data_IF_063363030957
#
_entry.id   IF_063363030957
#
_cell.length_a   1.000
_cell.length_b   1.000
_cell.length_c   1.000
_cell.angle_alpha   90.00
_cell.angle_beta   90.00
_cell.angle_gamma   90.00
#
_symmetry.space_group_name_H-M   'P 1'
#
loop_
_entity.id
_entity.type
_entity.pdbx_description
1 polymer ?
#
# COMPACT_ATOMS: atom_id res chain seq x y z
N UNK A 1 44.92 -5.37 16.62
CA UNK A 1 43.90 -4.61 15.24
C UNK A 1 42.65 -4.06 16.15
N UNK A 2 42.92 -2.98 16.59
CA UNK A 2 41.03 -2.71 16.55
C UNK A 2 41.06 -0.77 16.65
N UNK A 3 40.69 -0.32 15.92
CA UNK A 3 40.61 1.11 15.22
C UNK A 3 40.10 1.98 15.94
N UNK A 4 40.23 3.38 16.28
CA UNK A 4 39.49 3.79 17.37
C UNK A 4 37.97 4.26 16.48
N UNK A 5 37.24 3.91 16.90
CA UNK A 5 35.75 5.04 16.06
C UNK A 5 36.01 6.25 16.54
N UNK A 6 35.80 7.33 15.62
CA UNK A 6 35.66 9.13 15.51
C UNK A 6 34.72 8.94 15.54
N UNK A 7 34.00 10.24 16.91
CA UNK A 7 32.79 10.21 16.95
C UNK A 7 32.31 11.31 15.85
N UNK A 8 31.24 10.76 15.44
CA UNK A 8 30.60 11.78 14.39
C UNK A 8 29.78 13.05 15.07
N UNK A 9 30.25 14.17 14.42
CA UNK A 9 29.44 15.86 14.51
C UNK A 9 28.18 15.32 14.33
N UNK A 10 27.50 16.76 15.44
CA UNK A 10 25.95 16.48 14.85
C UNK A 10 25.94 17.49 13.33
N UNK A 11 25.52 16.90 12.38
CA UNK A 11 25.01 17.82 11.62
C UNK A 11 24.26 19.34 11.32
N UNK A 12 24.54 20.30 11.16
CA UNK A 12 23.59 21.59 11.06
C UNK A 12 22.51 21.38 10.64
N UNK A 13 21.30 21.17 11.71
CA UNK A 13 19.76 21.60 11.11
C UNK A 13 19.56 22.43 10.12
N UNK A 14 19.53 22.54 8.73
CA UNK A 14 19.52 23.42 7.81
C UNK A 14 17.56 23.62 8.34
N UNK A 15 17.70 24.78 8.50
CA UNK A 15 16.26 25.69 8.30
C UNK A 15 15.40 25.02 7.45
N UNK A 16 14.18 24.40 7.41
CA UNK A 16 13.52 24.19 6.58
C UNK A 16 12.64 25.08 5.93
N UNK A 17 12.62 25.41 4.70
CA UNK A 17 11.96 26.75 4.41
C UNK A 17 10.29 26.89 4.73
N UNK A 18 10.00 27.73 4.47
CA UNK A 18 8.21 27.84 5.18
C UNK A 18 7.07 27.34 4.18
N UNK A 19 6.47 26.24 4.27
CA UNK A 19 5.09 25.83 3.26
C UNK A 19 4.70 26.44 2.64
N UNK A 20 4.51 26.76 1.40
CA UNK A 20 3.94 27.07 0.54
C UNK A 20 2.58 27.10 1.18
N UNK A 21 1.58 28.44 1.32
CA UNK A 21 0.13 28.62 1.43
C UNK A 21 -0.59 28.26 0.50
N UNK A 22 -2.06 27.03 0.77
CA UNK A 22 -2.42 26.26 0.00
C UNK A 22 -3.05 27.54 -0.82
N UNK A 23 -2.87 27.32 -2.12
CA UNK A 23 -3.56 27.74 -3.45
C UNK A 23 -4.88 27.65 -3.77
N UNK A 24 -5.83 28.36 -3.32
CA UNK A 24 -7.12 27.57 -3.42
C UNK A 24 -7.07 26.60 -4.84
N UNK A 25 -7.78 25.32 -4.59
CA UNK A 25 -7.30 24.40 -5.63
C UNK A 25 -8.62 24.54 -6.52
N UNK A 26 -8.77 25.04 -7.80
CA UNK A 26 -9.41 24.50 -8.67
C UNK A 26 -10.62 23.36 -8.46
N UNK A 27 -12.16 23.99 -8.97
CA UNK A 27 -12.74 22.48 -8.91
C UNK A 27 -12.09 21.13 -9.45
N UNK A 28 -11.65 19.97 -8.70
CA UNK A 28 -11.19 18.97 -9.60
C UNK A 28 -12.37 18.28 -10.57
N UNK A 29 -12.37 18.52 -11.96
CA UNK A 29 -12.91 17.56 -12.69
C UNK A 29 -13.23 16.67 -12.78
N UNK A 30 -15.00 15.95 -12.93
CA UNK A 30 -15.51 15.07 -12.15
C UNK A 30 -14.85 13.69 -12.71
N UNK A 31 -15.01 12.72 -11.38
CA UNK A 31 -14.00 11.89 -11.90
C UNK A 31 -14.44 10.67 -12.81
N UNK A 32 -13.40 10.85 -13.77
CA UNK A 32 -13.68 9.59 -15.36
C UNK A 32 -13.95 8.27 -14.69
N UNK A 33 -14.77 7.81 -16.02
CA UNK A 33 -15.34 6.69 -15.19
C UNK A 33 -13.96 5.55 -14.89
N UNK A 34 -14.61 4.82 -14.03
CA UNK A 34 -13.25 3.94 -13.52
C UNK A 34 -13.18 2.87 -14.02
N UNK A 35 -12.35 2.37 -14.78
CA UNK A 35 -11.97 1.15 -15.55
C UNK A 35 -12.67 -0.32 -14.40
N UNK A 36 -13.64 -0.93 -15.61
CA UNK A 36 -14.17 -2.13 -14.81
C UNK A 36 -12.91 -2.95 -14.75
N UNK A 37 -13.24 -3.64 -13.51
CA UNK A 37 -12.18 -4.74 -12.64
C UNK A 37 -12.50 -5.87 -12.97
N UNK A 38 -11.96 -6.66 -13.86
CA UNK A 38 -11.75 -8.02 -14.77
C UNK A 38 -12.24 -9.02 -13.06
N UNK A 39 -12.80 -10.27 -13.56
CA UNK A 39 -13.49 -10.96 -12.76
C UNK A 39 -11.76 -11.65 -11.70
N UNK A 40 -11.85 -11.68 -10.57
CA UNK A 40 -10.76 -12.02 -9.56
C UNK A 40 -10.79 -13.57 -9.51
N UNK A 41 -9.30 -14.01 -9.55
CA UNK A 41 -9.07 -15.59 -9.65
C UNK A 41 -8.05 -15.57 -9.23
N UNK A 42 -7.95 -16.55 -7.96
CA UNK A 42 -6.63 -17.15 -7.26
C UNK A 42 -6.16 -18.53 -7.83
N UNK A 43 -4.95 -18.83 -8.20
CA UNK A 43 -4.59 -19.73 -8.10
C UNK A 43 -4.02 -20.61 -6.88
N UNK A 44 -4.62 -21.78 -6.90
CA UNK A 44 -4.36 -22.45 -5.40
C UNK A 44 -2.75 -22.68 -5.28
N UNK A 45 -2.06 -22.95 -6.28
CA UNK A 45 -0.41 -23.20 -6.27
C UNK A 45 -0.27 -22.06 -5.59
N UNK A 46 -0.29 -20.75 -5.41
CA UNK A 46 0.24 -20.13 -4.60
C UNK A 46 0.13 -19.94 -3.19
N UNK A 47 1.36 -19.80 -2.46
CA UNK A 47 1.13 -19.75 -0.87
C UNK A 47 0.19 -18.46 -0.29
N UNK A 48 0.57 -17.36 -1.04
CA UNK A 48 -0.54 -16.18 -0.96
C UNK A 48 -2.05 -16.91 -1.22
N UNK A 49 -2.18 -17.26 -2.03
CA UNK A 49 -3.65 -17.49 -2.76
C UNK A 49 -4.54 -18.59 -1.50
N UNK A 50 -3.45 -19.39 -1.35
CA UNK A 50 -4.08 -20.49 0.20
C UNK A 50 -4.17 -20.00 1.56
N UNK A 51 -3.90 -18.92 1.78
CA UNK A 51 -3.73 -17.78 2.87
C UNK A 51 -5.29 -16.83 2.74
N UNK A 52 -5.88 -16.83 2.03
CA UNK A 52 -6.48 -15.77 1.47
C UNK A 52 -7.85 -14.95 2.71
N UNK A 53 -8.35 -16.13 3.51
CA UNK A 53 -9.37 -15.98 4.46
C UNK A 53 -8.71 -15.34 5.80
N UNK A 54 -6.98 -16.05 5.93
CA UNK A 54 -6.68 -15.35 6.60
C UNK A 54 -6.31 -14.01 6.37
N UNK A 55 -5.18 -13.84 5.57
CA UNK A 55 -5.41 -12.32 5.22
C UNK A 55 -6.52 -11.06 4.79
N UNK A 56 -7.83 -11.82 4.31
CA UNK A 56 -8.69 -11.05 4.40
C UNK A 56 -9.52 -10.51 5.77
N UNK A 57 -9.26 -11.94 6.86
CA UNK A 57 -9.23 -11.78 7.64
C UNK A 57 -8.66 -10.74 8.79
N UNK A 58 -7.87 -11.02 8.56
CA UNK A 58 -6.44 -9.24 9.52
C UNK A 58 -6.91 -8.20 8.90
N UNK A 59 -7.12 -8.46 7.96
CA UNK A 59 -6.84 -6.89 6.98
C UNK A 59 -8.37 -6.37 7.42
N UNK A 60 -9.56 -6.98 7.93
CA UNK A 60 -10.97 -6.89 8.10
C UNK A 60 -10.49 -6.26 9.89
N UNK A 61 -9.36 -6.71 10.44
CA UNK A 61 -9.72 -6.72 12.17
C UNK A 61 -8.59 -6.02 12.82
N UNK A 62 -7.23 -5.19 11.54
CA UNK A 62 -6.33 -5.20 11.57
C UNK A 62 -6.09 -3.71 10.67
N UNK A 63 -5.80 -1.71 11.22
CA UNK A 63 -5.63 -1.19 10.12
C UNK A 63 -4.22 -1.56 9.65
N UNK A 64 -3.03 -2.14 10.14
CA UNK A 64 -2.02 -2.29 9.58
C UNK A 64 -1.54 -3.79 9.99
N UNK A 65 -1.66 -4.24 8.51
CA UNK A 65 -1.00 -5.60 8.68
C UNK A 65 -0.01 -5.84 7.96
N UNK A 66 1.51 -6.68 8.25
CA UNK A 66 2.52 -6.79 7.66
C UNK A 66 2.26 -8.38 7.29
N UNK A 67 2.77 -8.68 6.14
CA UNK A 67 2.89 -9.86 5.15
C UNK A 67 4.10 -10.18 4.71
N UNK A 68 4.60 -11.40 5.48
CA UNK A 68 6.24 -11.83 5.15
C UNK A 68 6.18 -13.26 4.14
N UNK A 69 7.09 -13.19 3.48
CA UNK A 69 7.19 -14.40 2.66
C UNK A 69 8.00 -14.64 1.62
N UNK A 70 8.83 -15.33 1.12
CA UNK A 70 9.71 -15.54 -0.21
C UNK A 70 9.50 -14.83 -1.20
N UNK A 71 10.42 -14.64 -1.99
CA UNK A 71 10.16 -14.28 -3.55
C UNK A 71 9.25 -15.49 -4.36
N UNK A 72 8.39 -14.76 -5.06
CA UNK A 72 7.38 -16.25 -5.58
C UNK A 72 6.45 -16.92 -5.47
N UNK A 73 5.87 -15.95 -3.46
CA UNK A 73 4.99 -16.75 -2.94
C UNK A 73 3.60 -15.91 -3.53
N UNK A 74 3.92 -15.28 -4.01
CA UNK A 74 2.64 -14.21 -4.87
C UNK A 74 1.97 -13.21 -4.62
N UNK A 75 2.67 -12.23 -3.41
CA UNK A 75 2.74 -11.32 -2.36
C UNK A 75 1.95 -9.98 -3.48
N UNK A 76 3.34 -9.80 -4.35
CA UNK A 76 2.95 -8.42 -5.06
C UNK A 76 1.70 -8.90 -6.18
N UNK A 77 1.28 -10.08 -6.86
CA UNK A 77 0.32 -10.20 -7.61
C UNK A 77 -1.12 -10.79 -7.01
N UNK A 78 -1.16 -11.38 -6.18
CA UNK A 78 -2.30 -11.71 -5.03
C UNK A 78 -2.77 -10.71 -3.86
N UNK A 79 -1.52 -10.00 -3.46
CA UNK A 79 -2.64 -8.88 -2.25
C UNK A 79 -3.68 -8.00 -2.85
N UNK A 80 -3.03 -7.54 -3.78
CA UNK A 80 -3.74 -6.19 -4.82
C UNK A 80 -4.98 -6.81 -5.07
N UNK A 81 -5.11 -7.93 -5.65
CA UNK A 81 -6.74 -8.34 -5.93
C UNK A 81 -7.43 -9.04 -4.42
N UNK A 82 -6.54 -9.28 -3.40
CA UNK A 82 -7.94 -10.04 -2.29
C UNK A 82 -8.49 -8.39 -1.31
N UNK A 83 -7.00 -7.20 -1.90
CA UNK A 83 -7.92 -6.44 -1.21
C UNK A 83 -8.89 -5.63 -2.16
N UNK A 84 -8.75 -5.43 -3.80
CA UNK A 84 -10.18 -5.17 -4.17
C UNK A 84 -10.65 -6.17 -4.19
N UNK A 85 -11.06 -7.37 -3.70
CA UNK A 85 -12.29 -8.13 -3.93
C UNK A 85 -12.99 -7.58 -2.77
N UNK A 86 -12.20 -7.24 -1.49
CA UNK A 86 -12.58 -6.52 -0.16
C UNK A 86 -13.49 -4.88 0.12
N UNK A 87 -13.50 -4.67 -1.55
CA UNK A 87 -14.14 -3.20 -2.15
C UNK A 87 -13.14 -2.40 -1.96
N UNK A 88 -11.52 -2.24 -1.39
CA UNK A 88 -10.41 -1.50 -1.42
C UNK A 88 -10.46 -1.05 -2.74
N UNK A 89 -9.52 0.06 -3.35
CA UNK A 89 -8.98 0.38 -4.16
C UNK A 89 -9.81 0.80 -5.53
N UNK A 90 -11.49 0.33 -5.30
CA UNK A 90 -12.30 1.11 -6.46
C UNK A 90 -12.10 2.65 -6.00
N UNK A 91 -11.61 3.23 -7.85
CA UNK A 91 -11.84 4.62 -7.51
C UNK A 91 -12.75 5.50 -7.40
N UNK A 92 -12.79 6.27 -6.38
CA UNK A 92 -14.51 6.56 -6.05
C UNK A 92 -14.98 7.47 -7.14
N UNK A 93 -16.26 6.46 -7.21
CA UNK A 93 -17.08 6.62 -8.29
C UNK A 93 -17.86 5.63 -8.39
N UNK A 94 -18.30 4.95 -7.68
CA UNK A 94 -19.44 3.54 -7.90
C UNK A 94 -20.32 2.99 -6.26
N UNK A 95 -21.05 3.53 -5.48
CA UNK A 95 -21.22 2.90 -4.07
C UNK A 95 -21.56 1.61 -4.58
N UNK A 96 -21.84 0.74 -3.86
CA UNK A 96 -23.08 0.11 -2.98
C UNK A 96 -22.41 -0.65 -1.74
#
# INVERSE_FOLDING_TARGET
MNSPTRPSAPRPAASRPPRPEPAARAPRAAPAPANPVPPITFPESLPVSSRREDIARALREHQVVIVCGETGSGKTTQLPKIVLELGRGRANGGGL
#
